data_IF_966533272363
#
_entry.id   IF_966533272363
#
_cell.length_a   1.000
_cell.length_b   1.000
_cell.length_c   1.000
_cell.angle_alpha   90.00
_cell.angle_beta   90.00
_cell.angle_gamma   90.00
#
_symmetry.space_group_name_H-M   'P 1'
#
loop_
_entity.id
_entity.type
_entity.pdbx_description
1 polymer ?
#
# COMPACT_ATOMS: atom_id res chain seq x y z
N UNK A 1 -27.00 8.27 55.21
CA UNK A 1 -27.55 7.37 53.68
C UNK A 1 -26.44 6.39 53.58
N UNK A 2 -27.02 4.83 53.86
CA UNK A 2 -26.06 3.53 53.84
C UNK A 2 -25.28 3.79 52.37
N UNK A 3 -23.76 3.93 52.25
CA UNK A 3 -23.37 4.17 51.11
C UNK A 3 -23.45 2.75 50.09
N UNK A 4 -23.84 2.67 48.79
CA UNK A 4 -23.97 2.22 47.67
C UNK A 4 -23.32 0.93 48.17
N UNK A 5 -23.17 -0.13 47.86
CA UNK A 5 -22.98 -1.71 48.21
C UNK A 5 -21.89 -1.85 47.02
N UNK A 6 -21.96 -1.40 45.82
CA UNK A 6 -21.66 -2.16 44.51
C UNK A 6 -20.31 -1.25 44.34
N UNK A 7 -19.32 -1.79 44.73
CA UNK A 7 -17.68 -2.07 44.14
C UNK A 7 -17.14 -2.73 42.93
N UNK A 8 -17.12 -1.89 41.62
CA UNK A 8 -16.58 -2.39 40.67
C UNK A 8 -15.31 -3.16 40.84
N UNK A 9 -14.71 -4.15 39.81
CA UNK A 9 -13.40 -5.08 40.33
C UNK A 9 -12.46 -3.91 40.15
N UNK A 10 -11.16 -3.81 40.40
CA UNK A 10 -10.29 -3.13 40.12
C UNK A 10 -9.71 -2.84 38.74
N UNK A 11 -9.54 -2.15 37.89
CA UNK A 11 -9.43 -2.35 36.33
C UNK A 11 -7.73 -2.48 36.08
N UNK A 12 -7.31 -3.50 35.25
CA UNK A 12 -6.30 -3.64 35.26
C UNK A 12 -5.59 -2.89 34.37
N UNK A 13 -4.15 -2.87 34.02
CA UNK A 13 -3.45 -1.66 33.59
C UNK A 13 -3.94 -1.84 31.74
N UNK A 14 -3.92 -3.28 31.04
CA UNK A 14 -4.37 -3.58 29.93
C UNK A 14 -5.47 -3.28 29.47
N UNK A 15 -6.82 -3.31 30.83
CA UNK A 15 -7.89 -2.97 30.47
C UNK A 15 -7.79 -0.96 30.26
N UNK A 16 -7.18 -0.36 31.26
CA UNK A 16 -6.82 1.48 30.87
C UNK A 16 -6.57 1.77 29.65
N UNK A 17 -5.65 1.24 29.03
CA UNK A 17 -5.05 0.87 27.78
C UNK A 17 -6.21 0.99 26.38
N UNK A 18 -6.97 -0.04 26.54
CA UNK A 18 -7.76 0.02 26.00
C UNK A 18 -9.02 1.01 26.05
N UNK A 19 -9.38 1.39 27.71
CA UNK A 19 -10.33 2.59 27.78
C UNK A 19 -9.49 3.86 26.97
N UNK A 20 -8.11 4.03 27.03
CA UNK A 20 -7.73 5.34 26.67
C UNK A 20 -8.13 5.09 24.83
N UNK A 21 -7.78 3.75 24.06
CA UNK A 21 -8.20 3.88 23.11
C UNK A 21 -9.37 3.98 22.58
N UNK A 22 -10.63 3.48 23.37
CA UNK A 22 -11.69 4.11 23.51
C UNK A 22 -11.98 5.75 22.86
N UNK A 23 -11.04 6.05 24.05
CA UNK A 23 -11.45 7.61 24.46
C UNK A 23 -12.40 7.96 25.91
N UNK A 24 -12.08 6.44 26.53
CA UNK A 24 -13.17 6.53 28.23
C UNK A 24 -12.30 7.40 29.17
N UNK A 25 -12.64 8.16 29.90
CA UNK A 25 -11.95 8.62 31.11
C UNK A 25 -12.05 7.67 31.78
N UNK A 26 -10.05 6.90 32.50
CA UNK A 26 -10.47 6.08 33.12
C UNK A 26 -10.61 6.74 34.29
N UNK A 27 -10.63 7.92 35.13
CA UNK A 27 -11.17 8.05 36.09
C UNK A 27 -12.40 7.67 36.09
N UNK A 28 -12.95 8.10 35.55
CA UNK A 28 -14.83 7.97 35.30
C UNK A 28 -15.35 6.84 35.35
N UNK A 29 -14.64 5.45 34.22
CA UNK A 29 -14.88 4.57 33.93
C UNK A 29 -14.61 3.58 35.64
N UNK A 30 -13.49 4.27 36.18
CA UNK A 30 -13.29 3.43 37.25
C UNK A 30 -14.17 3.46 38.20
N UNK A 31 -15.00 4.39 38.26
CA UNK A 31 -16.11 4.70 39.13
C UNK A 31 -17.85 4.06 38.46
N UNK A 32 -17.36 4.14 37.21
CA UNK A 32 -19.25 3.22 36.49
C UNK A 32 -19.14 1.85 36.61
N UNK A 33 -19.99 1.40 36.64
CA UNK A 33 -20.44 -0.21 36.44
C UNK A 33 -19.64 -1.11 35.83
N UNK A 34 -19.36 -2.35 36.51
CA UNK A 34 -18.31 -3.34 35.29
C UNK A 34 -18.70 -3.57 33.74
N UNK A 35 -20.14 -3.54 33.44
CA UNK A 35 -21.00 -3.48 32.23
C UNK A 35 -19.71 -2.67 31.64
N UNK A 36 -20.10 -1.07 31.43
CA UNK A 36 -19.65 -0.14 30.94
C UNK A 36 -17.99 0.14 31.00
N UNK A 37 -17.36 -0.34 31.74
CA UNK A 37 -15.85 -1.03 31.74
C UNK A 37 -15.28 -1.84 30.83
N UNK A 38 -16.20 -3.26 30.78
CA UNK A 38 -15.96 -3.98 29.43
C UNK A 38 -16.93 -3.28 27.91
N UNK A 39 -17.95 -2.41 27.93
CA UNK A 39 -18.18 -1.95 26.43
C UNK A 39 -16.94 -0.95 26.03
N UNK A 40 -16.55 -0.18 26.47
CA UNK A 40 -15.22 0.93 26.82
C UNK A 40 -13.88 -0.19 26.55
N UNK A 41 -13.77 -1.43 27.21
CA UNK A 41 -13.04 -2.05 26.76
C UNK A 41 -12.70 -3.02 25.45
N UNK A 42 -13.84 -3.19 24.85
CA UNK A 42 -14.21 -3.88 23.88
C UNK A 42 -14.04 -3.08 22.40
N UNK A 43 -15.00 -1.62 23.09
CA UNK A 43 -14.68 -0.39 21.72
C UNK A 43 -13.08 -0.52 21.52
N UNK A 44 -12.59 -0.30 22.20
CA UNK A 44 -10.90 0.01 22.52
C UNK A 44 -10.25 -1.20 21.73
N UNK A 45 -10.52 -2.31 21.89
CA UNK A 45 -9.89 -3.76 21.39
C UNK A 45 -10.77 -3.85 19.78
N UNK A 46 -11.56 -3.18 19.61
CA UNK A 46 -11.61 -2.70 18.32
C UNK A 46 -11.08 -2.40 17.56
N UNK A 47 -10.85 -0.83 18.44
CA UNK A 47 -9.98 0.31 17.37
C UNK A 47 -8.68 -0.13 17.17
N UNK A 48 -8.19 -1.32 18.18
CA UNK A 48 -6.53 -1.62 18.09
C UNK A 48 -6.73 -2.57 17.19
N UNK A 49 -7.32 -3.14 17.38
CA UNK A 49 -7.53 -4.39 16.01
C UNK A 49 -7.51 -4.08 14.79
N UNK A 50 -8.41 -2.88 14.63
CA UNK A 50 -8.32 -1.89 13.15
C UNK A 50 -7.11 -1.87 12.86
N UNK A 51 -6.59 -0.94 13.83
CA UNK A 51 -5.16 -0.25 13.31
C UNK A 51 -3.98 -0.86 13.41
N UNK A 52 -3.81 -2.59 13.79
CA UNK A 52 -2.97 -3.30 13.55
C UNK A 52 -2.97 -3.76 12.23
N UNK A 53 -4.42 -4.35 11.82
CA UNK A 53 -4.76 -5.04 10.64
C UNK A 53 -4.50 -4.01 9.26
N UNK A 54 -4.19 -2.57 9.80
CA UNK A 54 -4.58 -1.71 8.55
C UNK A 54 -3.17 -1.56 8.38
N UNK A 55 -2.20 -1.37 9.52
CA UNK A 55 -0.52 -0.95 9.24
C UNK A 55 -0.49 -2.48 8.68
N UNK A 56 -0.16 -3.77 8.66
CA UNK A 56 0.62 -5.21 8.42
C UNK A 56 -0.72 -4.73 7.02
N UNK A 57 -1.36 -4.79 6.43
CA UNK A 57 -1.36 -4.50 5.18
C UNK A 57 -0.91 -3.23 4.40
N UNK A 58 -1.26 -2.28 4.88
CA UNK A 58 -0.31 -1.02 4.38
C UNK A 58 1.14 -1.76 4.33
N UNK A 59 2.09 -1.86 5.07
CA UNK A 59 3.30 -2.22 4.87
C UNK A 59 3.37 -3.71 3.92
N UNK A 60 2.66 -4.13 3.90
CA UNK A 60 2.33 -5.42 2.54
C UNK A 60 2.15 -4.92 1.35
N UNK A 61 1.34 -4.04 1.36
CA UNK A 61 1.22 -3.58 -0.10
C UNK A 61 2.09 -2.48 -0.22
N UNK A 62 2.59 -1.84 0.52
CA UNK A 62 4.25 -1.24 0.33
C UNK A 62 5.38 -2.20 -0.29
N UNK A 63 5.02 -2.97 0.64
CA UNK A 63 6.35 -4.15 -0.03
C UNK A 63 6.25 -4.69 -1.40
N UNK A 64 5.01 -5.19 -1.60
CA UNK A 64 4.29 -5.49 -2.75
C UNK A 64 4.46 -4.74 -4.09
N UNK A 65 4.11 -3.23 -3.93
CA UNK A 65 4.33 -2.09 -4.87
C UNK A 65 6.36 -1.99 -4.96
N UNK A 66 6.73 -1.61 -4.11
CA UNK A 66 8.02 -0.90 -4.25
C UNK A 66 9.15 -2.52 -4.08
N UNK A 67 9.06 -3.05 -3.98
CA UNK A 67 9.95 -4.62 -4.38
C UNK A 67 10.55 -4.27 -5.77
N UNK A 68 12.08 -3.98 -5.39
CA UNK A 68 12.56 -4.79 -6.94
C UNK A 68 11.86 -5.83 -7.68
N UNK A 69 11.62 -5.55 -8.80
CA UNK A 69 11.11 -6.88 -9.73
C UNK A 69 12.49 -6.97 -10.44
N UNK A 70 13.30 -7.78 -9.91
CA UNK A 70 14.66 -8.25 -10.21
C UNK A 70 14.45 -8.82 -11.91
N UNK A 71 14.72 -7.90 -12.37
CA UNK A 71 15.66 -8.45 -14.16
C UNK A 71 16.47 -8.38 -14.23
N UNK A 72 17.08 -8.02 -13.25
CA UNK A 72 18.59 -8.91 -13.44
C UNK A 72 19.55 -9.39 -12.47
N UNK A 73 20.43 -10.64 -12.75
CA UNK A 73 20.94 -11.31 -11.51
C UNK A 73 20.08 -13.04 -11.31
N UNK A 74 19.82 -13.95 -12.04
CA UNK A 74 20.40 -15.30 -11.29
C UNK A 74 19.58 -15.32 -10.79
N UNK A 75 17.88 -15.84 -10.71
CA UNK A 75 17.04 -16.61 -10.05
C UNK A 75 16.88 -17.48 -10.52
N UNK A 76 16.65 -18.08 -11.89
CA UNK A 76 16.03 -18.93 -12.57
C UNK A 76 17.01 -19.87 -13.54
N UNK A 77 18.15 -19.03 -13.69
CA UNK A 77 18.53 -20.01 -14.57
C UNK A 77 19.82 -21.01 -14.21
N UNK A 78 19.97 -21.10 -13.15
CA UNK A 78 21.16 -22.20 -12.57
C UNK A 78 20.38 -23.32 -11.89
N UNK A 79 19.56 -23.77 -13.40
CA UNK A 79 19.31 -25.91 -13.04
C UNK A 79 19.23 -26.05 -14.58
N UNK A 80 19.30 -25.09 -15.59
CA UNK A 80 19.10 -25.75 -16.77
C UNK A 80 20.58 -25.03 -17.64
N UNK A 81 21.55 -25.91 -17.15
CA UNK A 81 22.80 -26.76 -17.84
C UNK A 81 23.26 -27.52 -17.23
N UNK A 82 23.52 -28.34 -17.52
CA UNK A 82 24.16 -30.06 -17.54
C UNK A 82 23.12 -30.51 -16.57
N UNK A 83 22.30 -31.77 -16.85
CA UNK A 83 21.68 -32.76 -17.18
C UNK A 83 21.35 -33.81 -18.46
N UNK A 84 22.60 -34.21 -18.63
CA UNK A 84 22.33 -34.77 -19.89
C UNK A 84 21.16 -36.01 -19.82
N UNK A 85 20.14 -36.05 -20.76
CA UNK A 85 19.37 -36.53 -21.48
C UNK A 85 17.84 -37.06 -20.61
N UNK A 86 17.02 -36.79 -21.32
CA UNK A 86 15.62 -37.65 -21.71
C UNK A 86 14.63 -37.95 -20.39
N UNK A 87 14.26 -36.61 -19.80
CA UNK A 87 12.75 -36.65 -19.37
C UNK A 87 12.16 -35.34 -18.69
N UNK A 88 11.08 -35.21 -19.56
CA UNK A 88 10.29 -34.10 -19.91
C UNK A 88 9.22 -33.70 -18.85
N UNK A 89 8.98 -34.73 -17.37
CA UNK A 89 8.53 -34.88 -16.44
C UNK A 89 9.18 -34.32 -15.12
N UNK A 90 8.53 -33.70 -14.59
CA UNK A 90 8.94 -33.28 -13.08
C UNK A 90 9.69 -31.84 -13.13
N UNK A 91 9.16 -30.28 -13.80
CA UNK A 91 9.51 -29.35 -13.32
C UNK A 91 8.74 -29.11 -11.99
N UNK A 92 8.49 -29.21 -11.26
CA UNK A 92 8.11 -28.56 -9.88
C UNK A 92 9.14 -27.56 -9.40
N UNK A 93 8.55 -26.35 -9.96
CA UNK A 93 9.16 -24.70 -9.75
C UNK A 93 8.50 -24.58 -8.10
N UNK A 94 9.25 -24.81 -7.38
CA UNK A 94 9.12 -24.06 -5.72
C UNK A 94 9.06 -22.84 -5.94
N UNK A 95 8.55 -21.79 -6.00
CA UNK A 95 9.01 -20.23 -6.57
C UNK A 95 9.51 -19.82 -4.96
N UNK A 96 10.81 -20.06 -4.94
CA UNK A 96 11.52 -19.20 -3.46
C UNK A 96 11.80 -17.76 -3.40
N UNK A 97 10.58 -17.33 -2.72
CA UNK A 97 10.83 -15.90 -2.63
C UNK A 97 12.35 -15.50 -2.02
N UNK A 98 12.80 -14.53 -2.49
CA UNK A 98 14.08 -14.06 -2.10
C UNK A 98 13.69 -12.53 -1.82
N UNK A 99 13.70 -12.18 -0.22
CA UNK A 99 12.96 -11.11 0.36
C UNK A 99 14.27 -10.31 -0.18
N UNK A 100 13.58 -8.93 -0.23
CA UNK A 100 14.21 -7.28 -0.69
C UNK A 100 14.57 -6.90 1.08
N UNK A 101 15.36 -7.41 1.68
CA UNK A 101 15.43 -6.70 2.77
C UNK A 101 15.72 -5.54 3.35
N UNK A 102 16.19 -4.68 2.27
CA UNK A 102 15.56 -2.91 2.38
C UNK A 102 14.33 -2.51 2.26
N UNK A 103 13.68 -3.13 1.40
CA UNK A 103 12.36 -2.31 1.06
C UNK A 103 11.89 -3.11 2.22
N UNK A 104 11.88 -4.43 2.80
CA UNK A 104 10.96 -4.86 3.62
C UNK A 104 11.06 -3.89 5.31
N UNK A 105 12.22 -3.09 5.24
CA UNK A 105 12.48 -2.29 6.50
C UNK A 105 11.78 -0.75 6.52
N UNK A 106 11.61 -0.48 5.28
CA UNK A 106 10.57 0.28 4.67
C UNK A 106 9.31 0.35 4.78
N UNK A 107 9.14 -0.81 4.19
CA UNK A 107 7.54 -1.83 4.39
C UNK A 107 6.77 -1.58 5.66
N UNK A 108 7.81 -2.08 7.46
CA UNK A 108 7.49 -2.06 8.12
C UNK A 108 7.48 -1.12 9.15
N UNK A 109 8.44 -0.29 9.03
CA UNK A 109 8.09 1.37 9.05
C UNK A 109 7.05 2.08 9.07
N UNK A 110 6.67 2.32 7.56
CA UNK A 110 5.35 2.66 6.86
C UNK A 110 4.09 1.83 7.47
N UNK A 111 4.16 0.48 7.77
CA UNK A 111 3.37 -0.06 7.83
C UNK A 111 2.49 0.12 9.64
N UNK A 112 3.68 0.49 10.67
CA UNK A 112 3.83 0.82 11.47
C UNK A 112 3.13 2.36 11.89
N UNK A 113 3.47 3.67 10.63
CA UNK A 113 2.98 5.06 10.85
C UNK A 113 1.70 4.61 10.45
N UNK A 114 1.31 4.09 9.29
CA UNK A 114 -0.23 4.00 8.63
C UNK A 114 -0.64 3.26 9.64
N UNK A 115 -0.73 2.31 10.69
CA UNK A 115 -1.16 2.02 11.64
C UNK A 115 -1.44 3.01 12.89
N UNK A 116 -0.56 3.40 13.43
CA UNK A 116 -1.03 4.86 14.16
C UNK A 116 -1.73 5.75 13.77
N UNK A 117 -1.70 6.08 12.20
CA UNK A 117 -3.00 7.22 11.98
C UNK A 117 -3.68 6.64 11.72
N UNK A 118 -4.33 5.54 11.53
CA UNK A 118 -5.26 4.84 11.46
C UNK A 118 -6.40 4.44 12.53
N UNK A 119 -5.12 4.38 13.89
CA UNK A 119 -5.49 4.00 15.17
C UNK A 119 -5.91 5.88 15.86
N UNK A 120 -5.23 6.94 15.55
CA UNK A 120 -5.79 7.66 15.74
C UNK A 120 -6.90 8.53 14.99
N UNK A 121 -7.21 7.87 13.68
CA UNK A 121 -8.64 8.34 12.90
C UNK A 121 -9.86 7.71 14.12
N UNK A 122 -9.46 6.56 14.22
CA UNK A 122 -10.64 5.38 14.77
C UNK A 122 -11.04 5.40 15.70
N UNK A 123 -9.89 6.15 16.98
CA UNK A 123 -9.99 6.90 17.89
C UNK A 123 -10.85 8.51 18.14
N UNK A 124 -10.13 8.99 17.63
CA UNK A 124 -10.77 10.06 16.96
C UNK A 124 -12.69 10.25 17.03
N UNK A 125 -13.01 9.22 15.45
CA UNK A 125 -14.51 8.87 15.34
C UNK A 125 -14.90 8.65 16.42
N UNK A 126 -14.23 7.45 17.40
CA UNK A 126 -15.46 7.06 18.23
C UNK A 126 -15.52 8.10 19.53
N UNK A 127 -14.25 9.09 19.96
CA UNK A 127 -14.81 9.85 20.76
C UNK A 127 -15.70 11.11 20.03
N UNK A 128 -15.64 11.50 18.75
CA UNK A 128 -16.33 12.73 18.26
C UNK A 128 -17.80 12.31 18.07
N UNK A 129 -17.78 11.05 17.25
CA UNK A 129 -19.25 10.16 17.07
C UNK A 129 -20.10 10.84 18.57
N UNK A 130 -21.16 11.70 18.68
CA UNK A 130 -22.08 12.27 19.39
C UNK A 130 -22.13 10.99 20.36
N UNK A 131 -22.49 11.00 21.56
CA UNK A 131 -23.51 9.61 22.33
C UNK A 131 -24.77 9.74 21.40
N UNK A 132 -25.32 8.29 21.07
CA UNK A 132 -26.43 8.11 20.35
C UNK A 132 -27.86 8.88 21.30
N UNK A 133 -29.23 9.32 20.49
CA UNK A 133 -30.18 9.64 21.09
C UNK A 133 -30.55 8.99 22.73
N UNK A 134 -29.88 8.02 22.67
CA UNK A 134 -30.06 7.13 23.83
C UNK A 134 -30.99 5.83 23.62
N UNK A 135 -31.38 5.90 22.77
CA UNK A 135 -32.73 5.09 22.50
C UNK A 135 -31.49 3.67 21.80
N UNK A 136 -32.49 2.13 22.19
CA UNK A 136 -31.86 0.86 21.32
C UNK A 136 -31.57 1.17 19.95
N UNK A 137 -32.58 1.76 19.01
CA UNK A 137 -32.74 2.14 17.64
C UNK A 137 -31.76 3.20 17.32
N UNK A 138 -30.95 2.39 15.89
CA UNK A 138 -30.05 3.70 14.94
C UNK A 138 -31.45 4.68 14.62
N UNK A 139 -31.10 5.75 14.93
CA UNK A 139 -32.26 6.82 14.37
C UNK A 139 -31.87 7.11 13.08
N UNK A 140 -32.70 7.85 12.07
CA UNK A 140 -32.38 8.08 10.73
C UNK A 140 -31.46 9.55 11.04
N UNK A 141 -31.92 10.28 12.19
CA UNK A 141 -30.93 11.21 12.48
C UNK A 141 -29.20 11.12 12.11
N UNK A 142 -29.06 10.18 13.61
CA UNK A 142 -27.88 9.70 13.68
C UNK A 142 -26.63 8.78 12.43
N UNK A 143 -27.75 8.03 11.71
CA UNK A 143 -27.02 7.63 10.67
C UNK A 143 -26.54 8.65 9.48
N UNK A 144 -27.52 9.94 9.03
CA UNK A 144 -27.20 10.57 8.38
C UNK A 144 -25.94 11.99 8.97
N UNK A 145 -25.72 11.77 10.29
CA UNK A 145 -24.97 12.52 11.18
C UNK A 145 -23.21 11.49 11.32
N UNK A 146 -23.29 10.60 11.35
CA UNK A 146 -22.22 9.27 10.84
C UNK A 146 -21.83 9.04 9.33
N UNK A 147 -22.53 9.61 7.88
CA UNK A 147 -22.88 9.64 6.79
C UNK A 147 -21.09 9.88 6.17
N UNK A 148 -21.03 11.11 6.60
CA UNK A 148 -19.39 11.51 6.35
C UNK A 148 -18.31 10.43 6.29
N UNK A 149 -18.52 9.74 7.44
CA UNK A 149 -17.96 8.78 8.47
C UNK A 149 -17.74 7.69 7.90
N UNK A 150 -18.70 6.92 7.66
CA UNK A 150 -19.41 5.66 6.45
C UNK A 150 -18.60 5.74 5.41
N UNK A 151 -18.37 6.75 4.48
CA UNK A 151 -18.40 6.62 3.31
C UNK A 151 -16.63 6.90 3.41
N UNK A 152 -16.04 7.59 4.47
CA UNK A 152 -14.44 7.32 4.67
C UNK A 152 -13.81 6.11 4.68
N UNK A 153 -15.15 5.18 5.51
CA UNK A 153 -14.57 3.91 6.03
C UNK A 153 -14.29 3.45 5.20
N UNK A 154 -15.84 3.61 4.07
CA UNK A 154 -15.83 2.62 3.05
C UNK A 154 -14.61 2.69 1.72
N UNK A 155 -14.07 4.13 1.63
CA UNK A 155 -12.97 4.24 0.73
C UNK A 155 -11.61 3.40 1.44
N UNK A 156 -11.70 3.64 2.77
CA UNK A 156 -9.97 3.31 3.31
C UNK A 156 -10.56 1.64 3.32
N UNK A 157 -11.32 0.17 3.51
CA UNK A 157 -11.78 -0.68 3.55
C UNK A 157 -11.70 -1.33 2.32
N UNK A 158 -11.94 -0.34 1.19
CA UNK A 158 -11.55 -0.86 0.04
C UNK A 158 -10.49 -0.72 -0.59
N UNK A 159 -9.75 0.04 -0.34
CA UNK A 159 -8.04 0.36 -0.69
C UNK A 159 -7.40 -0.04 -0.07
N UNK A 160 -7.69 -1.21 1.79
CA UNK A 160 -6.75 -1.93 2.22
C UNK A 160 -7.00 -3.58 1.67
N UNK A 161 -8.43 -3.81 1.30
CA UNK A 161 -8.89 -5.17 0.84
C UNK A 161 -7.97 -5.83 -0.24
N UNK A 162 -7.98 -4.57 -1.33
CA UNK A 162 -7.49 -5.73 -2.68
C UNK A 162 -5.90 -6.07 -2.30
N UNK A 163 -4.73 -5.43 -1.35
CA UNK A 163 -3.62 -6.05 -1.25
C UNK A 163 -3.76 -7.20 -0.40
N UNK A 164 -4.46 -7.42 0.62
CA UNK A 164 -4.57 -8.43 1.21
C UNK A 164 -5.64 -9.61 0.42
N UNK A 165 -6.52 -9.09 0.06
CA UNK A 165 -7.03 -10.15 -1.03
C UNK A 165 -6.10 -11.34 -2.05
N UNK A 166 -5.09 -10.40 -2.66
CA UNK A 166 -4.37 -10.87 -4.07
C UNK A 166 -3.02 -11.45 -2.67
N UNK A 167 -2.66 -11.16 -1.55
CA UNK A 167 -2.17 -11.95 -0.38
C UNK A 167 -2.80 -13.34 0.04
N UNK A 168 -3.81 -13.31 0.38
CA UNK A 168 -4.87 -14.71 0.40
C UNK A 168 -4.99 -15.71 -0.55
N UNK A 169 -5.03 -14.88 -1.94
CA UNK A 169 -5.03 -15.79 -2.97
C UNK A 169 -3.92 -16.23 -3.48
N UNK A 170 -2.31 -15.57 -3.17
CA UNK A 170 -1.41 -15.64 -3.44
C UNK A 170 -1.17 -17.02 -4.55
N UNK A 171 -1.32 -18.19 -4.04
CA UNK A 171 -1.41 -19.81 -4.43
C UNK A 171 -2.35 -19.59 -5.86
N UNK A 172 -3.48 -19.27 -5.88
CA UNK A 172 -4.11 -19.51 -6.36
C UNK A 172 -4.00 -18.58 -8.28
N UNK A 173 -3.59 -17.68 -7.58
CA UNK A 173 -3.10 -16.59 -8.56
C UNK A 173 -1.66 -16.94 -8.99
N UNK A 174 -0.73 -16.63 -8.25
CA UNK A 174 0.38 -17.77 -8.83
C UNK A 174 0.45 -18.35 -10.24
N UNK A 175 -0.46 -19.45 -9.82
CA UNK A 175 -1.09 -20.51 -10.72
C UNK A 175 -1.54 -20.22 -12.13
N UNK A 176 -2.62 -19.11 -12.50
CA UNK A 176 -3.13 -18.56 -13.18
C UNK A 176 -2.30 -17.87 -14.10
N UNK A 177 -1.17 -17.30 -13.36
CA UNK A 177 -0.30 -16.64 -14.01
C UNK A 177 0.92 -17.32 -14.71
N UNK A 178 1.31 -18.51 -13.95
CA UNK A 178 2.16 -18.81 -14.51
C UNK A 178 1.92 -19.43 -15.79
N UNK A 179 0.30 -20.06 -15.86
CA UNK A 179 -0.46 -20.62 -17.00
C UNK A 179 0.01 -19.48 -18.14
N UNK A 180 -0.29 -18.13 -18.31
CA UNK A 180 -0.50 -17.05 -18.86
C UNK A 180 1.03 -16.88 -19.46
N UNK A 181 1.80 -17.13 -18.37
CA UNK A 181 3.37 -16.57 -18.90
C UNK A 181 3.43 -17.64 -19.90
N UNK A 182 3.34 -19.31 -19.68
CA UNK A 182 3.24 -20.37 -19.97
C UNK A 182 3.60 -20.35 -21.42
N UNK A 183 2.18 -19.42 -21.73
CA UNK A 183 1.29 -19.52 -23.33
C UNK A 183 1.60 -18.90 -23.79
N UNK A 184 2.26 -17.24 -23.18
CA UNK A 184 2.77 -16.34 -23.94
C UNK A 184 4.39 -16.95 -24.74
N UNK A 185 5.00 -17.19 -23.81
CA UNK A 185 6.28 -17.80 -23.71
C UNK A 185 6.14 -19.16 -24.95
N UNK A 186 5.42 -20.04 -25.11
CA UNK A 186 4.75 -20.58 -26.21
C UNK A 186 4.46 -20.37 -27.80
N UNK A 187 3.85 -19.76 -27.39
CA UNK A 187 3.40 -18.93 -28.75
C UNK A 187 4.06 -17.62 -29.33
N UNK A 188 5.13 -16.93 -28.60
CA UNK A 188 6.37 -16.18 -29.38
C UNK A 188 7.22 -17.04 -29.58
N UNK A 189 7.54 -18.02 -28.50
CA UNK A 189 8.74 -19.08 -29.62
C UNK A 189 8.27 -19.79 -30.51
N UNK A 190 6.90 -20.10 -30.77
CA UNK A 190 6.48 -20.90 -32.09
C UNK A 190 6.63 -20.03 -33.32
N UNK A 191 6.33 -18.55 -32.90
CA UNK A 191 6.76 -17.98 -34.17
C UNK A 191 7.71 -17.09 -34.48
N UNK A 192 8.73 -17.69 -33.42
CA UNK A 192 10.52 -17.37 -33.81
C UNK A 192 10.73 -18.65 -34.43
N UNK A 193 10.32 -20.12 -34.35
CA UNK A 193 11.06 -21.34 -34.51
C UNK A 193 10.56 -21.27 -36.11
N UNK A 194 9.04 -20.78 -36.16
CA UNK A 194 8.13 -21.10 -37.78
C UNK A 194 9.43 -20.26 -38.35
N UNK A 195 9.67 -19.03 -38.10
CA UNK A 195 10.38 -18.11 -39.01
C UNK A 195 11.38 -18.76 -39.47
N UNK A 196 12.57 -18.96 -38.45
CA UNK A 196 13.53 -19.46 -39.06
C UNK A 196 13.93 -20.90 -39.54
N UNK A 197 12.65 -22.02 -39.48
CA UNK A 197 12.66 -23.12 -39.27
C UNK A 197 12.84 -23.40 -41.11
N UNK A 198 12.46 -22.41 -41.99
CA UNK A 198 12.88 -22.66 -43.79
C UNK A 198 14.32 -22.82 -43.38
N UNK A 199 14.72 -21.28 -42.91
CA UNK A 199 16.23 -21.08 -43.17
C UNK A 199 17.58 -21.67 -42.50
N UNK A 200 17.04 -22.58 -41.52
CA UNK A 200 17.56 -23.81 -41.15
C UNK A 200 17.53 -24.90 -41.59
N UNK A 201 16.23 -25.09 -41.80
CA UNK A 201 16.83 -26.61 -42.84
C UNK A 201 16.70 -26.59 -44.50
N UNK A 202 17.46 -25.55 -44.99
CA UNK A 202 18.12 -25.38 -46.04
C UNK A 202 19.26 -25.33 -45.60
N UNK A 203 19.89 -24.45 -44.44
CA UNK A 203 21.67 -24.46 -44.13
C UNK A 203 22.09 -25.85 -43.98
N UNK A 204 20.54 -26.56 -43.20
CA UNK A 204 20.97 -28.06 -42.95
C UNK A 204 21.52 -29.12 -43.95
N UNK A 205 20.46 -28.94 -44.84
CA UNK A 205 20.89 -29.66 -46.22
C UNK A 205 22.02 -29.52 -46.80
N UNK A 206 22.51 -28.39 -46.88
CA UNK A 206 23.59 -27.59 -47.86
C UNK A 206 25.03 -27.90 -46.87
N UNK A 207 24.54 -28.08 -45.16
CA UNK A 207 25.65 -28.56 -44.77
C UNK A 207 26.04 -30.39 -44.73
N UNK A 208 24.95 -30.85 -44.45
CA UNK A 208 24.55 -32.14 -44.65
C UNK A 208 25.20 -32.52 -46.18
N UNK A 209 25.54 -32.23 -47.09
CA UNK A 209 26.08 -32.14 -48.07
C UNK A 209 27.43 -32.19 -48.57
N UNK A 210 28.01 -31.15 -47.68
CA UNK A 210 29.76 -30.93 -47.06
C UNK A 210 30.23 -32.05 -45.82
N UNK A 211 29.16 -32.38 -44.79
CA UNK A 211 29.28 -32.85 -44.21
C UNK A 211 29.92 -34.54 -44.67
N UNK A 212 28.87 -34.83 -45.37
CA UNK A 212 28.61 -36.38 -46.51
C UNK A 212 29.93 -36.50 -47.06
N UNK A 213 30.01 -35.39 -47.58
CA UNK A 213 31.48 -35.42 -48.78
C UNK A 213 32.76 -35.84 -47.85
N UNK A 214 32.90 -35.29 -46.55
CA UNK A 214 34.14 -35.26 -45.59
C UNK A 214 34.10 -36.59 -45.33
N UNK A 215 33.14 -37.17 -44.36
CA UNK A 215 32.92 -38.37 -43.98
C UNK A 215 33.39 -39.33 -44.84
N UNK A 216 32.54 -39.52 -46.09
CA UNK A 216 32.98 -40.50 -47.19
C UNK A 216 34.61 -40.21 -47.26
N UNK A 217 35.28 -39.43 -47.21
CA UNK A 217 36.77 -39.23 -47.63
C UNK A 217 37.51 -39.53 -46.21
N UNK A 218 36.77 -39.22 -44.66
CA UNK A 218 37.20 -39.92 -43.73
C UNK A 218 37.30 -41.48 -43.56
N UNK A 219 36.40 -41.90 -44.29
CA UNK A 219 35.79 -43.33 -44.13
C UNK A 219 36.97 -44.37 -45.14
N UNK A 220 36.95 -43.07 -46.18
CA UNK A 220 38.55 -44.31 -46.78
C UNK A 220 39.34 -44.06 -46.65
N UNK A 221 39.58 -42.95 -45.18
CA UNK A 221 41.23 -42.31 -44.86
C UNK A 221 41.29 -43.93 -43.42
N UNK A 222 40.34 -44.11 -42.58
CA UNK A 222 40.26 -44.63 -41.80
C UNK A 222 40.35 -46.49 -42.54
N UNK A 223 39.52 -46.95 -43.64
CA UNK A 223 39.87 -48.08 -44.42
C UNK A 223 41.36 -48.35 -44.68
N UNK A 224 42.10 -47.41 -45.12
CA UNK A 224 43.33 -47.09 -45.55
C UNK A 224 44.42 -47.50 -44.30
N UNK A 225 44.19 -47.04 -42.98
CA UNK A 225 44.75 -47.09 -42.06
C UNK A 225 44.61 -48.42 -40.89
N UNK A 226 42.85 -48.83 -41.34
CA UNK A 226 43.08 -50.00 -40.87
C UNK A 226 43.70 -51.49 -41.49
N UNK A 227 43.84 -51.43 -42.95
CA UNK A 227 45.03 -52.16 -43.92
C UNK A 227 46.40 -52.17 -43.05
N UNK A 228 46.89 -51.01 -43.29
CA UNK A 228 48.32 -50.44 -42.50
C UNK A 228 48.36 -51.21 -41.40
N UNK A 229 47.47 -51.26 -40.40
CA UNK A 229 47.38 -51.85 -39.02
C UNK A 229 47.65 -53.38 -39.39
N UNK A 230 46.45 -53.90 -40.19
CA UNK A 230 46.90 -55.40 -40.71
C UNK A 230 48.07 -55.94 -41.19
N UNK A 231 48.83 -54.81 -41.88
CA UNK A 231 49.68 -55.19 -42.41
C UNK A 231 51.14 -55.13 -41.48
N UNK A 232 50.89 -54.30 -40.93
CA UNK A 232 51.64 -54.32 -39.51
C UNK A 232 51.79 -55.75 -38.84
N UNK A 233 50.76 -55.78 -38.52
CA UNK A 233 50.14 -57.24 -37.12
C UNK A 233 50.76 -58.51 -38.33
N UNK A 234 50.70 -58.64 -39.75
CA UNK A 234 50.94 -60.11 -40.22
C UNK A 234 52.40 -60.14 -41.03
N UNK A 235 52.98 -58.89 -40.66
CA UNK A 235 54.75 -59.06 -40.87
C UNK A 235 54.71 -58.51 -42.08
N UNK A 236 53.93 -58.20 -43.11
CA UNK A 236 53.99 -57.84 -44.09
C UNK A 236 54.42 -55.78 -44.57
N UNK A 237 54.41 -55.53 -44.29
CA UNK A 237 54.80 -53.93 -44.50
C UNK A 237 56.20 -53.93 -44.38
N UNK A 238 56.56 -53.56 -45.69
CA UNK A 238 57.29 -53.13 -46.74
C UNK A 238 56.86 -51.37 -47.43
N UNK A 239 57.44 -51.05 -48.57
CA UNK A 239 57.37 -49.59 -49.26
C UNK A 239 55.39 -49.92 -49.58
N UNK A 240 54.40 -51.11 -49.23
CA UNK A 240 53.06 -50.76 -49.79
C UNK A 240 52.78 -50.03 -48.33
N UNK A 241 53.23 -49.75 -47.49
CA UNK A 241 52.44 -49.13 -46.48
C UNK A 241 52.74 -47.28 -46.51
N UNK A 242 54.30 -47.53 -46.93
CA UNK A 242 54.92 -46.35 -47.63
C UNK A 242 53.61 -45.57 -48.72
N UNK A 243 53.22 -46.42 -49.79
CA UNK A 243 52.35 -45.85 -50.65
C UNK A 243 51.27 -45.43 -50.11
N UNK A 244 50.30 -46.72 -49.10
CA UNK A 244 49.31 -46.11 -48.26
C UNK A 244 49.41 -45.12 -47.49
N UNK A 245 50.29 -44.64 -46.91
CA UNK A 245 50.61 -43.09 -46.16
C UNK A 245 50.32 -41.83 -46.83
N UNK A 246 51.01 -41.92 -47.92
CA UNK A 246 51.10 -41.42 -49.31
C UNK A 246 49.49 -41.12 -49.49
N UNK A 247 49.03 -42.22 -49.71
CA UNK A 247 47.21 -42.38 -50.10
C UNK A 247 46.62 -41.32 -49.23
N UNK A 248 46.91 -41.88 -47.76
CA UNK A 248 46.07 -41.02 -46.54
C UNK A 248 46.52 -39.34 -46.52
N UNK A 249 47.69 -38.65 -47.14
CA UNK A 249 47.87 -37.55 -47.06
C UNK A 249 47.41 -36.79 -48.31
N UNK A 250 47.18 -37.64 -49.58
CA UNK A 250 46.30 -36.90 -50.25
C UNK A 250 44.91 -36.92 -50.00
N UNK A 251 44.21 -37.73 -49.02
CA UNK A 251 42.90 -38.04 -48.76
C UNK A 251 42.79 -36.97 -47.37
N UNK A 252 43.82 -36.40 -47.19
CA UNK A 252 43.84 -35.56 -45.51
C UNK A 252 44.03 -33.97 -45.93
N UNK A 253 44.83 -34.02 -47.02
CA UNK A 253 44.88 -32.30 -47.97
C UNK A 253 43.32 -32.54 -48.48
N UNK A 254 42.26 -33.61 -48.94
CA UNK A 254 40.95 -33.36 -49.21
C UNK A 254 39.99 -32.95 -48.50
N UNK A 255 39.94 -33.29 -47.06
CA UNK A 255 39.57 -33.32 -46.24
C UNK A 255 39.35 -31.82 -45.58
N UNK A 256 41.12 -31.76 -45.71
CA UNK A 256 40.98 -30.21 -44.99
C UNK A 256 40.98 -29.04 -46.01
N UNK A 257 40.98 -29.23 -47.38
CA UNK A 257 39.88 -28.61 -48.47
C UNK A 257 38.76 -27.91 -48.43
N UNK A 258 38.21 -29.11 -47.83
CA UNK A 258 36.45 -29.40 -47.62
C UNK A 258 36.49 -27.92 -46.03
N UNK A 259 37.24 -27.97 -45.32
CA UNK A 259 37.18 -27.51 -44.35
C UNK A 259 37.78 -26.60 -43.99
N UNK A 260 38.57 -25.96 -44.99
CA UNK A 260 39.03 -24.36 -45.58
C UNK A 260 37.94 -24.09 -46.65
N UNK A 261 37.20 -24.47 -47.16
CA UNK A 261 36.49 -24.03 -48.44
C UNK A 261 35.74 -22.36 -47.67
N UNK A 262 35.67 -21.59 -48.45
CA UNK A 262 35.16 -20.42 -47.90
C UNK A 262 33.37 -20.55 -47.61
N UNK A 263 32.96 -21.26 -48.39
CA UNK A 263 31.35 -21.28 -48.53
C UNK A 263 30.79 -22.14 -47.32
N UNK A 264 31.71 -23.08 -47.19
CA UNK A 264 31.06 -24.46 -45.95
C UNK A 264 31.65 -23.54 -44.75
N UNK A 265 32.25 -22.62 -44.40
CA UNK A 265 32.47 -22.17 -43.18
C UNK A 265 32.10 -20.85 -43.24
N UNK A 266 31.68 -20.00 -44.40
CA UNK A 266 30.16 -19.04 -44.18
C UNK A 266 29.20 -19.80 -43.97
N UNK A 267 28.51 -21.31 -44.29
CA UNK A 267 27.28 -21.66 -43.94
C UNK A 267 27.28 -22.00 -42.37
N UNK A 268 28.30 -22.89 -41.82
CA UNK A 268 28.06 -22.80 -40.25
C UNK A 268 28.40 -21.32 -39.91
N UNK A 269 29.52 -20.53 -39.78
CA UNK A 269 28.92 -19.29 -39.54
C UNK A 269 27.46 -18.68 -39.57
N UNK A 270 26.68 -18.65 -40.77
CA UNK A 270 25.48 -18.30 -41.01
C UNK A 270 24.64 -18.84 -40.03
N UNK A 271 24.42 -20.26 -39.88
CA UNK A 271 24.10 -21.19 -38.99
C UNK A 271 24.12 -20.50 -37.82
N UNK A 272 25.05 -20.51 -36.56
CA UNK A 272 25.98 -19.79 -36.21
C UNK A 272 25.31 -18.25 -35.30
N UNK A 273 25.55 -17.60 -36.25
CA UNK A 273 25.20 -16.65 -35.90
C UNK A 273 23.57 -16.51 -35.71
N UNK A 274 22.67 -17.24 -36.88
CA UNK A 274 21.04 -17.32 -36.45
C UNK A 274 20.68 -18.31 -35.25
N UNK A 275 21.28 -19.17 -34.78
CA UNK A 275 21.39 -19.34 -33.07
C UNK A 275 21.63 -18.71 -32.04
N UNK A 276 22.65 -18.10 -32.01
CA UNK A 276 22.88 -16.66 -31.08
C UNK A 276 21.93 -15.66 -31.48
N UNK A 277 21.20 -15.55 -32.29
CA UNK A 277 20.06 -14.69 -32.70
C UNK A 277 19.30 -14.89 -31.79
N UNK A 278 18.35 -16.56 -32.33
CA UNK A 278 17.50 -16.96 -31.96
C UNK A 278 17.45 -17.30 -30.06
N UNK A 279 19.17 -17.44 -29.49
CA UNK A 279 19.02 -17.92 -28.16
C UNK A 279 18.72 -16.41 -27.13
N UNK A 280 19.05 -14.91 -27.98
CA UNK A 280 19.54 -13.67 -27.43
C UNK A 280 17.50 -12.99 -27.68
N UNK A 281 16.57 -14.04 -28.90
CA UNK A 281 15.12 -13.35 -29.13
C UNK A 281 14.64 -14.64 -27.60
N UNK A 282 14.92 -15.38 -27.42
CA UNK A 282 14.19 -16.03 -26.64
C UNK A 282 14.69 -15.76 -25.20
N UNK A 283 15.94 -14.85 -24.67
CA UNK A 283 15.90 -14.11 -23.53
C UNK A 283 15.19 -12.82 -23.41
N UNK A 284 15.24 -12.37 -24.33
CA UNK A 284 13.96 -11.09 -24.27
C UNK A 284 12.79 -11.26 -24.18
N UNK A 285 12.18 -12.68 -25.09
CA UNK A 285 10.88 -13.13 -24.50
C UNK A 285 10.61 -13.83 -23.34
N UNK A 286 11.52 -14.29 -22.81
CA UNK A 286 11.24 -14.78 -21.19
C UNK A 286 11.71 -13.42 -20.13
N UNK A 287 12.48 -12.15 -20.71
CA UNK A 287 12.12 -10.95 -20.05
C UNK A 287 11.20 -10.83 -19.79
N UNK A 288 10.25 -10.46 -21.46
CA UNK A 288 8.85 -10.03 -21.09
C UNK A 288 8.11 -10.75 -20.74
N UNK A 289 7.88 -12.03 -20.58
CA UNK A 289 6.94 -13.05 -19.86
C UNK A 289 7.19 -12.52 -18.37
N UNK A 290 8.14 -12.43 -17.71
CA UNK A 290 8.51 -12.09 -16.50
C UNK A 290 7.85 -10.52 -16.25
N UNK A 291 7.79 -9.71 -17.11
CA UNK A 291 7.18 -8.44 -17.14
C UNK A 291 5.43 -8.41 -16.67
N UNK A 292 4.95 -9.54 -17.64
CA UNK A 292 3.83 -9.82 -17.30
C UNK A 292 3.56 -10.32 -15.66
N UNK A 293 3.88 -9.77 -14.31
CA UNK A 293 3.89 -9.72 -13.41
C UNK A 293 3.46 -8.60 -12.30
N UNK A 294 2.25 -8.05 -13.10
CA UNK A 294 2.27 -6.77 -12.67
C UNK A 294 1.26 -6.70 -11.43
N UNK A 295 0.82 -6.08 -10.45
CA UNK A 295 -0.02 -5.49 -9.55
C UNK A 295 -1.21 -5.40 -10.34
N UNK A 296 -1.84 -5.19 -11.17
CA UNK A 296 -2.85 -5.15 -12.14
C UNK A 296 -3.05 -6.46 -12.41
N UNK A 297 -2.71 -6.95 -12.73
CA UNK A 297 -2.90 -8.60 -13.84
C UNK A 297 -3.30 -9.53 -12.43
N UNK A 298 -2.70 -9.19 -11.25
CA UNK A 298 -2.50 -10.10 -10.28
C UNK A 298 -4.48 -9.64 -9.92
N UNK A 299 -5.14 -8.25 -9.77
CA UNK A 299 -5.88 -8.08 -9.34
C UNK A 299 -7.16 -8.28 -10.34
N UNK A 300 -6.82 -8.33 -11.59
CA UNK A 300 -7.93 -8.54 -12.64
C UNK A 300 -7.58 -10.21 -12.45
N UNK A 301 -6.59 -10.96 -12.25
CA UNK A 301 -6.89 -12.43 -12.32
C UNK A 301 -7.43 -13.06 -10.93
N UNK A 302 -7.55 -11.93 -9.65
CA UNK A 302 -8.57 -12.37 -8.77
C UNK A 302 -10.00 -11.91 -9.10
N UNK A 303 -10.48 -10.88 -9.41
CA UNK A 303 -11.57 -10.70 -9.51
C UNK A 303 -12.44 -11.38 -10.51
N UNK A 304 -11.75 -12.13 -11.96
CA UNK A 304 -12.15 -12.94 -12.74
C UNK A 304 -12.33 -14.06 -12.51
N UNK A 305 -11.23 -14.80 -11.59
CA UNK A 305 -11.58 -16.08 -11.38
C UNK A 305 -12.24 -16.41 -10.28
N UNK A 306 -12.05 -15.69 -9.03
CA UNK A 306 -13.07 -15.05 -7.81
C UNK A 306 -13.36 -14.31 -7.27
N UNK A 307 -14.58 -14.29 -8.04
CA UNK A 307 -15.29 -12.68 -7.93
C UNK A 307 -16.12 -12.84 -6.74
N UNK A 308 -16.75 -13.92 -6.07
CA UNK A 308 -17.30 -14.22 -4.79
C UNK A 308 -16.43 -14.18 -3.63
N UNK A 309 -15.16 -14.38 -3.85
CA UNK A 309 -14.20 -14.66 -2.69
C UNK A 309 -13.56 -12.80 -2.33
N UNK A 310 -13.43 -12.47 -3.82
CA UNK A 310 -13.08 -11.00 -3.67
C UNK A 310 -14.35 -10.01 -3.05
N UNK A 311 -15.25 -10.22 -3.42
CA UNK A 311 -16.38 -9.41 -2.93
C UNK A 311 -16.53 -9.68 -1.31
N UNK A 312 -16.32 -11.19 -0.93
CA UNK A 312 -16.53 -11.33 0.42
C UNK A 312 -15.52 -10.77 1.49
N UNK A 313 -14.01 -10.85 0.71
CA UNK A 313 -13.31 -10.18 1.52
C UNK A 313 -13.60 -8.82 1.47
N UNK A 314 -13.66 -8.03 0.34
CA UNK A 314 -14.00 -6.85 0.72
C UNK A 314 -15.19 -6.15 1.81
N UNK A 315 -16.26 -6.91 1.41
CA UNK A 315 -17.06 -6.83 2.91
C UNK A 315 -16.79 -7.45 4.36
N UNK A 316 -15.69 -7.90 4.26
CA UNK A 316 -15.48 -8.67 5.25
C UNK A 316 -14.63 -7.77 5.89
N UNK A 317 -13.53 -6.56 5.43
CA UNK A 317 -13.14 -5.79 5.79
C UNK A 317 -13.75 -4.55 6.05
N UNK A 318 -14.87 -4.41 4.87
CA UNK A 318 -16.05 -3.10 4.99
C UNK A 318 -16.73 -3.21 6.62
N UNK A 319 -16.76 -4.55 6.73
CA UNK A 319 -17.87 -4.77 8.44
C UNK A 319 -16.51 -4.34 9.19
N UNK A 320 -15.42 -4.87 9.54
CA UNK A 320 -14.74 -4.80 10.38
C UNK A 320 -14.07 -3.14 10.93
N UNK A 321 -13.92 -2.18 9.48
CA UNK A 321 -13.67 -1.08 9.55
C UNK A 321 -14.81 -0.21 9.83
N UNK A 322 -15.76 -0.57 9.88
CA UNK A 322 -17.25 0.38 10.21
C UNK A 322 -17.88 -0.68 11.29
N UNK A 323 -17.43 -1.49 12.12
CA UNK A 323 -17.41 -2.04 13.08
C UNK A 323 -17.32 -0.86 14.46
N UNK A 324 -16.34 -0.27 15.10
CA UNK A 324 -16.38 1.15 15.50
C UNK A 324 -17.43 2.14 15.59
N UNK A 325 -17.67 2.31 14.76
CA UNK A 325 -19.16 3.26 14.23
C UNK A 325 -20.04 2.61 14.34
N UNK A 326 -20.67 1.48 14.33
CA UNK A 326 -22.19 0.69 14.34
C UNK A 326 -21.70 0.32 15.92
N UNK A 327 -21.08 -0.03 16.42
CA UNK A 327 -20.49 -0.42 18.16
C UNK A 327 -20.96 0.67 18.74
N UNK A 328 -20.41 2.17 18.06
CA UNK A 328 -20.91 3.33 19.65
C UNK A 328 -22.49 3.74 19.19
N UNK A 329 -23.28 3.53 18.22
CA UNK A 329 -24.01 4.27 17.63
C UNK A 329 -25.22 2.70 18.12
N UNK A 330 -24.84 1.96 18.26
CA UNK A 330 -25.53 0.88 19.04
C UNK A 330 -25.59 1.09 21.26
N UNK A 331 -23.92 2.14 21.40
CA UNK A 331 -24.17 2.34 22.45
C UNK A 331 -25.44 3.16 23.35
N UNK A 332 -26.37 2.30 24.08
CA UNK A 332 -27.32 3.27 24.97
C UNK A 332 -26.80 4.01 25.99
N UNK A 333 -27.31 5.21 26.37
CA UNK A 333 -27.17 6.25 27.49
C UNK A 333 -26.51 4.96 28.77
N UNK A 334 -25.16 5.46 29.57
CA UNK A 334 -24.91 4.73 30.19
C UNK A 334 -24.45 5.29 31.52
N UNK A 335 -24.71 4.70 32.89
CA UNK A 335 -23.96 5.76 34.05
C UNK A 335 -22.73 6.57 33.92
N UNK A 336 -22.16 5.50 33.22
CA UNK A 336 -20.24 6.50 32.88
C UNK A 336 -21.06 7.82 31.99
N UNK A 337 -22.24 7.93 31.21
CA UNK A 337 -21.83 8.61 30.01
C UNK A 337 -22.49 9.97 31.11
N UNK A 338 -23.91 9.77 31.84
CA UNK A 338 -24.33 10.51 32.75
C UNK A 338 -23.38 11.27 33.81
N UNK A 339 -22.37 10.35 34.13
CA UNK A 339 -21.31 10.87 35.47
C UNK A 339 -20.15 11.93 34.30
N UNK A 340 -19.73 11.53 32.94
CA UNK A 340 -19.17 12.49 32.06
C UNK A 340 -20.04 13.66 32.33
N UNK A 341 -20.89 13.61 31.78
CA UNK A 341 -21.61 14.77 31.53
C UNK A 341 -21.97 15.42 32.33
N UNK A 342 -22.40 15.14 33.90
CA UNK A 342 -22.32 15.42 35.51
C UNK A 342 -21.11 16.25 35.22
N UNK A 343 -19.66 15.84 35.38
CA UNK A 343 -18.40 16.37 35.53
C UNK A 343 -18.09 17.52 34.37
N UNK A 344 -18.66 17.78 33.25
CA UNK A 344 -18.31 18.69 31.94
C UNK A 344 -19.32 19.65 32.78
N UNK A 345 -20.89 19.56 33.24
CA UNK A 345 -22.04 20.26 33.94
C UNK A 345 -20.81 21.00 35.29
N UNK A 346 -20.24 20.43 35.82
CA UNK A 346 -19.85 20.91 37.06
C UNK A 346 -18.42 21.61 36.76
N UNK A 347 -17.85 21.51 35.76
CA UNK A 347 -16.68 21.81 35.21
C UNK A 347 -17.05 23.33 34.30
N UNK A 348 -17.88 23.41 33.71
CA UNK A 348 -18.75 24.68 33.19
C UNK A 348 -19.39 25.36 33.96
N UNK A 349 -19.89 24.77 35.84
CA UNK A 349 -20.18 25.54 37.00
C UNK A 349 -18.93 26.56 37.46
N UNK A 350 -18.04 25.48 37.63
CA UNK A 350 -16.78 26.03 38.14
C UNK A 350 -16.08 26.98 37.35
N UNK A 351 -16.02 27.29 36.16
CA UNK A 351 -16.02 28.28 35.12
C UNK A 351 -16.87 29.28 34.96
N UNK A 352 -17.45 29.50 35.84
CA UNK A 352 -19.06 30.61 35.62
C UNK A 352 -19.80 30.40 34.11
N UNK A 353 -19.71 29.55 33.36
CA UNK A 353 -20.02 29.56 32.48
C UNK A 353 -21.55 28.43 32.40
N UNK A 354 -22.42 28.90 32.42
CA UNK A 354 -24.02 28.93 32.18
C UNK A 354 -24.39 28.62 30.78
N UNK A 355 -25.33 27.65 31.09
CA UNK A 355 -26.34 27.62 29.66
C UNK A 355 -27.72 27.43 29.97
N UNK A 356 -28.26 29.07 29.71
CA UNK A 356 -29.61 29.37 29.94
C UNK A 356 -30.25 28.25 28.51
N UNK A 357 -30.93 27.38 28.82
CA UNK A 357 -31.82 26.32 27.67
C UNK A 357 -33.24 27.45 27.71
N UNK A 358 -33.14 28.50 27.10
CA UNK A 358 -33.93 29.25 27.15
C UNK A 358 -35.07 28.69 25.76
N UNK A 359 -36.65 27.71 26.44
CA UNK A 359 -37.26 27.70 25.56
C UNK A 359 -38.22 28.31 24.62
N UNK A 360 -37.86 29.02 23.66
CA UNK A 360 -38.62 29.92 22.49
C UNK A 360 -39.08 29.03 21.46
N UNK A 361 -40.37 28.21 21.67
CA UNK A 361 -41.21 28.18 20.79
C UNK A 361 -41.28 29.29 19.47
N UNK A 362 -40.66 29.53 18.72
CA UNK A 362 -40.35 29.75 17.57
C UNK A 362 -41.54 28.74 16.75
N UNK A 363 -41.94 29.35 15.58
CA UNK A 363 -42.87 28.94 14.97
C UNK A 363 -42.14 27.69 13.62
N UNK A 364 -40.62 27.73 14.15
CA UNK A 364 -39.83 26.63 13.38
C UNK A 364 -39.07 25.36 14.83
N UNK A 365 -39.18 26.03 15.48
CA UNK A 365 -39.02 24.67 16.43
C UNK A 365 -37.32 25.04 16.75
N UNK A 366 -36.57 25.78 16.88
CA UNK A 366 -34.76 25.79 16.73
C UNK A 366 -34.78 26.21 18.24
N UNK A 367 -34.42 24.88 18.57
CA UNK A 367 -33.23 25.36 19.99
C UNK A 367 -32.25 25.86 19.97
N UNK A 368 -32.55 27.36 21.14
CA UNK A 368 -31.05 28.08 20.53
C UNK A 368 -30.25 28.32 21.65
N UNK A 369 -29.79 26.97 22.10
CA UNK A 369 -28.73 27.58 23.41
C UNK A 369 -28.18 28.79 24.13
N UNK A 370 -28.54 29.55 24.79
CA UNK A 370 -27.44 30.85 25.47
C UNK A 370 -26.77 30.51 26.23
N UNK A 371 -25.52 30.83 26.09
CA UNK A 371 -23.76 30.38 26.73
C UNK A 371 -23.80 31.53 27.04
N UNK A 372 -24.01 32.13 28.15
CA UNK A 372 -23.24 32.84 28.97
C UNK A 372 -21.63 32.66 29.92
N UNK A 373 -20.84 33.19 29.73
CA UNK A 373 -19.55 33.22 30.54
C UNK A 373 -19.30 34.26 31.66
N UNK A 374 -19.64 34.07 32.64
CA UNK A 374 -19.83 35.35 33.72
C UNK A 374 -18.60 35.48 33.90
N UNK A 375 -17.53 35.14 33.75
CA UNK A 375 -16.57 35.39 34.04
C UNK A 375 -15.77 36.74 32.84
N UNK A 376 -16.24 36.02 31.77
CA UNK A 376 -16.00 37.44 30.64
C UNK A 376 -17.15 38.46 30.90
N UNK A 377 -18.08 38.00 31.33
CA UNK A 377 -19.33 38.72 31.03
C UNK A 377 -18.90 40.33 32.88
N UNK A 378 -18.45 39.59 33.72
CA UNK A 378 -17.99 40.72 34.43
C UNK A 378 -16.56 42.14 33.72
N UNK A 379 -15.61 41.09 33.59
CA UNK A 379 -14.41 41.77 32.92
C UNK A 379 -14.81 42.64 31.99
N UNK A 380 -16.22 42.11 30.94
CA UNK A 380 -16.34 43.28 30.03
C UNK A 380 -17.37 44.77 30.77
N UNK A 381 -18.22 44.36 31.99
CA UNK A 381 -18.79 45.19 32.70
C UNK A 381 -17.68 46.13 33.42
N UNK A 382 -16.98 45.70 33.95
CA UNK A 382 -15.64 46.43 34.82
C UNK A 382 -15.18 47.18 33.68
N UNK A 383 -15.02 46.87 32.28
CA UNK A 383 -13.61 47.79 31.33
C UNK A 383 -15.00 48.64 30.62
N UNK A 384 -16.43 48.49 30.54
CA UNK A 384 -17.41 49.43 30.25
C UNK A 384 -17.95 50.36 31.08
N UNK A 385 -17.77 50.06 32.41
CA UNK A 385 -17.79 51.32 34.18
C UNK A 385 -16.47 52.01 33.91
N UNK A 386 -15.28 51.48 33.74
CA UNK A 386 -14.52 52.08 33.38
C UNK A 386 -14.05 53.15 32.54
N UNK A 387 -14.53 52.68 31.01
CA UNK A 387 -14.58 53.53 30.15
C UNK A 387 -16.01 55.16 30.62
N UNK A 388 -16.82 54.60 30.50
CA UNK A 388 -18.08 55.63 30.98
C UNK A 388 -17.94 56.26 32.13
N UNK A 389 -16.70 56.24 33.00
CA UNK A 389 -16.49 56.78 33.87
C UNK A 389 -15.32 58.21 33.60
N UNK A 390 -14.14 57.36 32.57
CA UNK A 390 -13.18 58.33 31.84
C UNK A 390 -13.97 59.12 31.00
N UNK A 391 -15.13 59.20 30.61
CA UNK A 391 -16.19 59.67 29.59
C UNK A 391 -16.73 60.63 30.54
N UNK A 392 -17.37 60.36 31.49
CA UNK A 392 -18.40 61.24 32.29
C UNK A 392 -16.49 62.46 32.84
N UNK A 393 -15.70 61.76 33.57
CA UNK A 393 -14.75 62.90 34.10
C UNK A 393 -14.07 63.76 32.67
N UNK A 394 -13.85 63.28 31.37
CA UNK A 394 -13.81 63.80 30.29
C UNK A 394 -14.78 65.18 29.98
N UNK A 395 -15.98 64.71 30.02
CA UNK A 395 -17.01 65.55 29.66
C UNK A 395 -17.36 66.95 30.76
N UNK A 396 -16.70 66.43 31.84
CA UNK A 396 -16.67 67.53 33.12
C UNK A 396 -15.65 68.37 33.00
N UNK A 397 -14.19 67.70 32.50
CA UNK A 397 -13.24 67.98 32.01
C UNK A 397 -13.23 69.56 31.09
N UNK A 398 -14.06 68.71 30.25
CA UNK A 398 -14.12 69.97 28.79
C UNK A 398 -15.47 71.11 28.98
N UNK A 399 -16.58 70.59 30.01
CA UNK A 399 -17.43 71.72 30.53
C UNK A 399 -16.71 72.60 31.37
N UNK A 400 -15.65 72.15 31.97
CA UNK A 400 -14.83 73.35 32.95
C UNK A 400 -13.76 74.34 32.52
N UNK A 401 -13.62 73.26 31.11
CA UNK A 401 -12.33 73.94 30.27
C UNK A 401 -13.55 75.38 29.16
N UNK A 402 -14.42 74.98 29.31
CA UNK A 402 -15.45 75.86 28.15
C UNK A 402 -15.79 76.99 29.07
N UNK A 403 -16.20 76.84 30.43
CA UNK A 403 -16.40 77.52 31.34
C UNK A 403 -15.22 78.31 31.72
N UNK A 404 -13.84 78.14 31.87
CA UNK A 404 -12.50 78.75 31.86
C UNK A 404 -12.44 79.59 30.40
N UNK A 405 -12.43 78.76 29.41
CA UNK A 405 -12.45 80.03 28.55
C UNK A 405 -13.76 80.67 27.80
N UNK A 406 -14.51 80.77 28.11
CA UNK A 406 -15.67 81.72 27.97
C UNK A 406 -15.05 83.04 29.07
N UNK A 407 -14.76 82.32 30.36
CA UNK A 407 -14.41 83.73 31.22
C UNK A 407 -13.44 84.60 30.76
N UNK A 408 -12.65 84.05 29.47
CA UNK A 408 -11.18 84.56 29.36
C UNK A 408 -11.77 85.10 27.76
N UNK A 409 -12.66 84.74 27.50
CA UNK A 409 -13.18 85.61 26.04
C UNK A 409 -13.98 86.78 26.27
N UNK A 410 -15.01 86.64 27.83
CA UNK A 410 -15.52 87.78 28.02
C UNK A 410 -14.45 88.75 28.98
N UNK A 411 -13.49 88.48 29.36
CA UNK A 411 -12.43 89.57 29.96
C UNK A 411 -11.64 89.84 28.61
N UNK A 412 -11.08 89.68 27.90
CA UNK A 412 -10.27 90.14 26.64
C UNK A 412 -11.37 89.98 25.32
N UNK A 413 -12.11 89.87 24.46
CA UNK A 413 -13.10 89.50 23.65
C UNK A 413 -11.94 89.71 22.49
N UNK A 414 -11.60 91.05 22.13
CA UNK A 414 -10.85 91.60 21.04
C UNK A 414 -9.45 90.19 20.77
N UNK A 415 -8.89 89.86 21.67
CA UNK A 415 -8.15 88.87 21.44
C UNK A 415 -8.68 87.54 20.61
N UNK A 416 -10.11 87.10 20.41
CA UNK A 416 -10.24 86.07 19.61
C UNK A 416 -10.86 86.36 18.79
N UNK A 417 -11.37 87.53 18.60
CA UNK A 417 -11.69 88.33 17.70
C UNK A 417 -11.11 89.19 16.25
N UNK A 418 -9.79 88.64 15.70
CA UNK A 418 -9.20 89.27 14.71
C UNK A 418 -10.14 89.65 13.78
N UNK A 419 -10.68 90.67 12.85
CA UNK A 419 -11.12 91.14 12.15
C UNK A 419 -10.78 91.37 10.79
N UNK A 420 -10.74 89.85 9.70
CA UNK A 420 -10.41 90.40 8.85
C UNK A 420 -10.91 91.40 7.96
N UNK A 421 -10.68 92.61 8.26
CA UNK A 421 -11.11 94.05 6.97
C UNK A 421 -10.27 93.58 5.71
N UNK A 422 -11.08 92.97 4.79
CA UNK A 422 -10.52 93.25 3.21
C UNK A 422 -10.65 94.49 2.84
N UNK A 423 -9.41 94.85 2.29
CA UNK A 423 -9.21 96.02 1.80
C UNK A 423 -7.54 96.15 1.62
#
# INVERSE_FOLDING_TARGET
>A
MEKLTYQPPKPSRIMKLFWKAAGGDAYILSQATYSDQIKYFCLGGIVVATAIMAGLSGGYAFYVIFRPKDITENRYVEKLAETTANSIDTVSTAIQEVTHYPTLAIAIIFGVVWGLIIYNIDRFIVTSTGKGDGTEAITWGELKGALPRIIMGCIIAISISKPLEIRILKGEIDRHLSSIQKDFITNEIEKVRKTDKVILTQLDEDISSYVKRKDNYQEDYDRLQEQIEFQIANGGCKGKCEEFKRQQSKIQEKIDEIKEDGNYLSLINQRKSLFSKENSELETITKEAKLLDGLAIRVTLAEEHYPAVSLFLTLLFLAIELTPIFFKLMLIKSPYDYLSDNYKQLELAENGIYIDEDYYEDKEGIQRELVRYLAAEKLIEEQREFHDAQLRITKHAISKFEEREKKKIDENPDEYISYSSNA
#
